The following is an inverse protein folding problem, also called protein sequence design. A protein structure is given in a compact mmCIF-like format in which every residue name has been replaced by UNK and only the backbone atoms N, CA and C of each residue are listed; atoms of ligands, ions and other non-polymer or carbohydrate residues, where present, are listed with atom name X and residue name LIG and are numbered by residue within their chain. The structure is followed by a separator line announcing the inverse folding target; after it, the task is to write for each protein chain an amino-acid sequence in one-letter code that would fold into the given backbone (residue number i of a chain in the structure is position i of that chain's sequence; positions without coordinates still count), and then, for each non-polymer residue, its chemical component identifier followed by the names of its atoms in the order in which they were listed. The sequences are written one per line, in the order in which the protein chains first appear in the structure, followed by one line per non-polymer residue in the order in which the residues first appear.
data_IF_804815385991
#
_entry.id   IF_804815385991
#
_cell.length_a   1.000
_cell.length_b   1.000
_cell.length_c   1.000
_cell.angle_alpha   90.00
_cell.angle_beta   90.00
_cell.angle_gamma   90.00
#
_symmetry.space_group_name_H-M   'P 1'
#
loop_
_entity.id
_entity.type
_entity.pdbx_description
1 polymer ?
#
# COMPACT_ATOMS: atom_id res chain seq x y z
N UNK A 1 -21.71 -2.63 34.45
CA UNK A 1 -21.48 -4.11 33.64
C UNK A 1 -22.20 -3.68 32.03
N UNK A 2 -21.11 -3.42 31.09
CA UNK A 2 -21.56 -2.81 29.78
C UNK A 2 -20.19 -3.84 28.82
N UNK A 3 -20.73 -5.15 28.21
CA UNK A 3 -20.04 -5.67 27.49
C UNK A 3 -19.25 -5.07 26.58
N UNK A 4 -18.19 -5.40 26.01
CA UNK A 4 -17.65 -4.77 25.02
C UNK A 4 -17.64 -5.66 23.95
N UNK A 5 -18.03 -5.28 22.86
CA UNK A 5 -19.08 -5.73 21.99
C UNK A 5 -17.19 -6.14 21.00
N UNK A 6 -16.80 -6.88 21.17
CA UNK A 6 -15.61 -6.90 19.55
C UNK A 6 -16.39 -6.88 18.26
N UNK A 7 -15.36 -6.01 17.69
CA UNK A 7 -15.77 -5.64 15.80
C UNK A 7 -14.54 -6.93 16.03
N UNK A 8 -15.17 -7.99 15.00
CA UNK A 8 -14.12 -8.98 14.57
C UNK A 8 -14.19 -8.64 13.32
N UNK A 9 -12.96 -8.23 12.73
CA UNK A 9 -13.17 -7.69 11.31
C UNK A 9 -12.95 -8.96 10.68
N UNK A 10 -13.90 -9.04 9.98
CA UNK A 10 -14.09 -10.31 8.87
C UNK A 10 -13.29 -9.69 7.83
N UNK A 11 -12.13 -10.25 7.39
CA UNK A 11 -11.48 -10.53 6.77
C UNK A 11 -12.25 -11.20 5.35
N UNK A 12 -13.11 -11.03 4.90
CA UNK A 12 -13.59 -11.58 3.82
C UNK A 12 -12.85 -12.26 2.91
N UNK A 13 -13.28 -13.34 2.95
CA UNK A 13 -13.09 -14.67 2.68
C UNK A 13 -13.97 -14.70 0.60
N UNK A 14 -12.30 -13.90 0.11
CA UNK A 14 -12.73 -14.63 -0.98
C UNK A 14 -11.99 -16.10 -1.76
N UNK A 15 -12.73 -16.86 -1.28
CA UNK A 15 -12.79 -18.52 -1.86
C UNK A 15 -13.21 -18.38 -2.97
N UNK A 16 -12.83 -17.95 -3.50
CA UNK A 16 -13.35 -18.19 -5.21
C UNK A 16 -12.50 -19.81 -5.93
N UNK A 17 -12.66 -20.43 -5.74
CA UNK A 17 -12.79 -21.84 -6.94
C UNK A 17 -11.34 -22.06 -7.62
N UNK A 18 -10.52 -22.46 -7.08
CA UNK A 18 -9.86 -23.36 -8.17
C UNK A 18 -10.10 -24.86 -8.28
N UNK A 19 -10.87 -25.02 -8.97
CA UNK A 19 -11.38 -26.15 -9.70
C UNK A 19 -10.76 -26.53 -10.67
N UNK A 20 -9.06 -26.59 -10.75
CA UNK A 20 -8.86 -27.41 -12.13
C UNK A 20 -8.03 -28.41 -11.02
N UNK A 21 -8.64 -29.90 -11.89
CA UNK A 21 -7.82 -31.00 -11.39
C UNK A 21 -5.94 -31.08 -11.25
N UNK A 22 -5.62 -31.02 -10.18
CA UNK A 22 -4.04 -30.91 -9.65
C UNK A 22 -3.71 -32.31 -10.28
N UNK A 23 -2.26 -32.33 -11.26
CA UNK A 23 -1.78 -33.87 -11.62
C UNK A 23 -1.22 -34.38 -10.68
N UNK A 24 -0.94 -34.03 -9.04
CA UNK A 24 -0.66 -34.10 -8.07
C UNK A 24 -1.24 -34.98 -7.04
N UNK A 25 -2.90 -35.28 -7.27
CA UNK A 25 -3.63 -36.30 -6.38
C UNK A 25 -3.98 -35.02 -4.89
N UNK A 26 -3.21 -33.93 -5.36
CA UNK A 26 -3.74 -32.71 -3.88
C UNK A 26 -5.08 -31.77 -4.29
N UNK A 27 -5.90 -32.73 -2.94
CA UNK A 27 -7.32 -31.86 -2.72
C UNK A 27 -7.47 -30.04 -3.01
N UNK A 28 -8.09 -29.91 -3.22
CA UNK A 28 -8.36 -28.57 -3.31
C UNK A 28 -8.39 -27.28 -2.11
N UNK A 29 -8.77 -28.12 -1.12
CA UNK A 29 -8.46 -28.16 0.43
C UNK A 29 -7.15 -27.86 0.97
N UNK A 30 -6.45 -28.98 0.70
CA UNK A 30 -5.20 -28.88 0.84
C UNK A 30 -4.01 -28.07 -0.23
N UNK A 31 -4.63 -27.99 -1.01
CA UNK A 31 -3.86 -26.60 -2.08
C UNK A 31 -4.04 -25.28 -1.52
N UNK A 32 -5.59 -25.33 -0.90
CA UNK A 32 -5.85 -23.78 -0.39
C UNK A 32 -5.00 -23.46 1.22
N UNK A 33 -4.86 -24.81 1.75
CA UNK A 33 -4.03 -25.00 3.21
C UNK A 33 -2.61 -24.66 2.95
N UNK A 34 -2.25 -24.93 1.85
CA UNK A 34 -0.83 -25.01 1.39
C UNK A 34 -0.11 -23.53 0.86
N UNK A 35 -0.97 -22.75 -0.14
CA UNK A 35 -0.89 -21.60 -0.23
C UNK A 35 -1.38 -21.03 1.06
N UNK A 36 -1.98 -21.10 1.97
CA UNK A 36 -1.89 -19.90 2.88
C UNK A 36 -0.62 -19.95 3.92
N UNK A 37 -0.18 -21.32 3.96
CA UNK A 37 0.80 -21.72 4.67
C UNK A 37 1.90 -20.77 3.99
N UNK A 38 2.64 -20.94 2.71
CA UNK A 38 3.38 -20.30 2.10
C UNK A 38 3.04 -18.61 1.96
N UNK A 39 2.17 -17.58 1.72
CA UNK A 39 1.65 -16.68 1.71
C UNK A 39 2.18 -16.16 3.61
N UNK A 40 1.99 -17.17 4.59
CA UNK A 40 2.46 -16.71 5.69
C UNK A 40 4.14 -16.82 6.00
N UNK A 41 4.52 -18.03 5.37
CA UNK A 41 5.75 -17.78 5.34
C UNK A 41 6.71 -17.16 4.18
N UNK A 42 6.40 -16.62 3.45
CA UNK A 42 6.87 -15.54 2.18
C UNK A 42 6.95 -13.76 3.57
N UNK A 43 6.50 -13.59 4.71
CA UNK A 43 6.43 -12.39 5.36
C UNK A 43 7.52 -12.62 6.25
N UNK A 44 7.58 -14.08 6.28
CA UNK A 44 8.78 -14.01 7.94
C UNK A 44 10.11 -15.15 6.94
N UNK A 45 10.06 -15.59 6.21
CA UNK A 45 11.21 -16.52 5.85
C UNK A 45 11.12 -16.27 4.09
N UNK A 46 11.01 -15.32 3.57
CA UNK A 46 10.78 -14.94 2.10
C UNK A 46 11.36 -15.72 0.88
N UNK A 47 12.91 -15.95 1.03
CA UNK A 47 13.84 -16.86 0.76
C UNK A 47 13.28 -18.39 0.42
N UNK A 48 12.94 -18.92 1.77
CA UNK A 48 12.70 -20.18 1.97
C UNK A 48 11.10 -20.86 1.34
N UNK A 49 10.56 -19.36 1.49
CA UNK A 49 8.96 -19.05 0.86
C UNK A 49 9.17 -19.33 -0.83
N UNK A 50 9.89 -19.12 -1.68
CA UNK A 50 10.16 -18.82 -3.02
C UNK A 50 11.14 -19.65 -3.51
N UNK A 51 11.70 -20.59 -2.89
CA UNK A 51 12.54 -22.25 -3.14
C UNK A 51 10.89 -23.23 -3.32
N UNK A 52 10.15 -23.40 -2.07
CA UNK A 52 9.36 -24.12 -1.68
C UNK A 52 8.06 -24.06 -2.56
N UNK A 53 7.88 -22.47 -3.24
CA UNK A 53 6.99 -22.01 -4.26
C UNK A 53 7.03 -23.01 -5.72
N UNK A 54 8.34 -22.24 -5.85
CA UNK A 54 8.44 -23.36 -6.97
C UNK A 54 9.06 -24.40 -6.99
N UNK A 55 9.41 -24.93 -5.93
CA UNK A 55 8.57 -26.61 -6.34
C UNK A 55 8.00 -26.81 -5.66
N UNK A 56 6.64 -26.27 -5.41
CA UNK A 56 5.19 -26.69 -5.37
C UNK A 56 4.82 -26.56 -7.09
N UNK A 57 5.23 -25.30 -7.53
CA UNK A 57 4.71 -25.21 -8.84
C UNK A 57 5.38 -26.26 -9.85
N UNK A 58 6.34 -26.54 -9.73
CA UNK A 58 6.97 -27.95 -10.38
C UNK A 58 6.22 -29.21 -10.11
N UNK A 59 5.36 -29.35 -8.74
CA UNK A 59 5.03 -30.20 -8.54
C UNK A 59 3.44 -30.42 -9.05
N UNK A 60 3.09 -29.13 -9.83
CA UNK A 60 1.39 -29.08 -10.32
C UNK A 60 1.28 -27.99 -9.21
N UNK A 61 1.56 -27.24 -8.63
CA UNK A 61 0.88 -26.21 -7.58
C UNK A 61 0.31 -25.41 -8.49
N UNK A 62 0.29 -24.96 -9.66
CA UNK A 62 0.08 -23.71 -10.78
C UNK A 62 0.37 -22.41 -10.06
N UNK A 63 -1.18 -21.57 -10.48
CA UNK A 63 -1.45 -20.76 -10.24
C UNK A 63 -1.21 -20.15 -8.59
N UNK A 64 -1.63 -21.13 -7.77
CA UNK A 64 -1.48 -20.38 -5.80
C UNK A 64 0.06 -20.89 -5.63
N UNK A 65 1.07 -21.64 -6.06
CA UNK A 65 2.48 -21.66 -6.02
C UNK A 65 3.18 -20.72 -6.64
N UNK A 66 2.73 -20.36 -8.12
CA UNK A 66 3.08 -18.70 -8.97
C UNK A 66 3.34 -17.50 -8.18
N UNK A 67 2.06 -17.58 -7.90
CA UNK A 67 1.70 -16.17 -6.74
C UNK A 67 2.36 -16.17 -5.47
N UNK A 68 2.28 -17.79 -4.45
CA UNK A 68 3.09 -17.28 -3.30
C UNK A 68 4.95 -16.84 -3.71
N UNK A 69 5.33 -17.73 -4.77
CA UNK A 69 6.43 -16.76 -5.69
C UNK A 69 7.05 -15.68 -5.76
N UNK A 70 5.39 -14.86 -6.38
CA UNK A 70 5.67 -13.50 -6.67
C UNK A 70 5.85 -12.56 -4.91
N UNK A 71 4.92 -13.32 -4.07
CA UNK A 71 4.76 -12.65 -3.23
C UNK A 71 5.92 -12.73 -2.77
N UNK A 72 6.76 -13.76 -2.49
CA UNK A 72 8.49 -14.10 -1.80
C UNK A 72 9.01 -12.95 -2.15
N UNK A 73 9.39 -13.07 -3.67
CA UNK A 73 10.10 -11.86 -4.03
C UNK A 73 9.89 -10.22 -3.70
N UNK A 74 8.87 -10.10 -3.83
CA UNK A 74 8.55 -8.49 -3.27
C UNK A 74 9.09 -8.50 -2.01
N UNK A 75 8.92 -9.41 -0.63
CA UNK A 75 9.31 -9.02 0.28
C UNK A 75 10.75 -9.39 -0.05
N UNK A 76 11.52 -10.20 -0.74
CA UNK A 76 13.05 -10.17 -0.94
C UNK A 76 14.09 -8.80 -1.42
N UNK A 77 12.85 -7.94 -2.25
CA UNK A 77 12.92 -7.11 -2.68
C UNK A 77 13.21 -6.93 -4.67
N UNK A 78 12.90 -8.21 -5.01
CA UNK A 78 12.89 -8.35 -6.44
C UNK A 78 11.57 -7.81 -6.98
N UNK A 79 11.69 -6.75 -6.76
CA UNK A 79 10.33 -6.08 -7.28
C UNK A 79 9.59 -5.94 -8.79
N UNK A 80 10.69 -5.49 -9.70
CA UNK A 80 10.51 -5.66 -10.98
C UNK A 80 10.15 -6.76 -11.62
N UNK A 81 10.49 -7.87 -10.81
CA UNK A 81 10.38 -9.54 -11.44
C UNK A 81 8.98 -9.70 -11.12
N UNK A 82 9.08 -9.53 -9.80
CA UNK A 82 7.39 -9.58 -8.91
C UNK A 82 6.26 -8.99 -9.80
N UNK A 83 6.60 -7.88 -10.49
CA UNK A 83 5.19 -7.34 -10.76
C UNK A 83 5.31 -7.71 -12.06
N UNK A 84 5.80 -7.69 -13.10
CA UNK A 84 5.71 -8.69 -14.02
C UNK A 84 5.24 -9.90 -14.18
N UNK A 85 5.97 -10.55 -12.97
CA UNK A 85 5.03 -11.90 -12.82
C UNK A 85 3.33 -11.90 -12.56
N UNK A 86 3.38 -10.86 -11.92
CA UNK A 86 1.97 -10.39 -11.59
C UNK A 86 0.73 -9.94 -12.45
N UNK A 87 1.48 -9.13 -13.38
CA UNK A 87 0.81 -8.57 -14.46
C UNK A 87 0.70 -9.89 -15.27
N UNK A 88 1.87 -10.90 -15.60
CA UNK A 88 1.61 -12.36 -16.85
C UNK A 88 0.21 -13.12 -15.98
N UNK A 89 0.65 -13.57 -14.07
CA UNK A 89 -0.55 -14.15 -13.66
C UNK A 89 -2.15 -13.49 -13.69
N UNK A 90 -2.21 -11.99 -14.11
CA UNK A 90 -3.38 -11.97 -14.12
C UNK A 90 -4.46 -11.66 -15.50
N UNK A 91 -2.93 -12.07 -16.14
CA UNK A 91 -3.73 -12.46 -17.66
C UNK A 91 -3.89 -14.04 -18.02
N UNK A 92 -3.14 -14.54 -17.46
CA UNK A 92 -3.54 -16.07 -17.75
C UNK A 92 -4.45 -16.78 -16.74
N UNK A 93 -4.99 -16.13 -15.34
CA UNK A 93 -5.43 -16.66 -14.58
C UNK A 93 -7.29 -16.56 -14.99
N UNK A 94 -7.62 -17.75 -15.30
CA UNK A 94 -8.84 -18.05 -15.43
C UNK A 94 -10.11 -17.61 -13.98
N UNK A 95 -10.21 -16.59 -13.40
CA UNK A 95 -10.46 -16.07 -12.17
C UNK A 95 -11.95 -14.96 -12.27
N UNK A 96 -12.26 -14.55 -11.13
CA UNK A 96 -13.12 -13.39 -11.57
C UNK A 96 -12.33 -12.12 -11.68
N UNK A 97 -13.06 -10.96 -12.27
CA UNK A 97 -12.47 -9.50 -12.57
C UNK A 97 -12.04 -8.82 -11.27
N UNK A 98 -12.31 -9.27 -9.94
CA UNK A 98 -12.03 -9.00 -8.84
C UNK A 98 -10.95 -9.19 -7.96
N UNK A 99 -10.66 -10.70 -8.76
CA UNK A 99 -9.18 -11.00 -8.10
C UNK A 99 -8.34 -10.99 -8.97
N UNK A 100 -7.80 -10.63 -10.24
CA UNK A 100 -7.67 -9.98 -11.36
C UNK A 100 -6.96 -8.79 -11.18
N UNK A 101 -8.57 -7.86 -10.53
CA UNK A 101 -7.82 -6.67 -10.15
C UNK A 101 -7.11 -6.41 -8.68
N UNK A 102 -7.39 -7.22 -7.85
CA UNK A 102 -6.38 -7.38 -6.89
C UNK A 102 -4.79 -7.97 -6.70
N UNK A 103 -4.93 -9.07 -8.03
CA UNK A 103 -3.16 -8.74 -8.62
C UNK A 103 -2.90 -7.92 -8.99
N UNK A 104 -3.04 -7.26 -10.16
CA UNK A 104 -2.67 -5.98 -10.62
C UNK A 104 -2.36 -5.03 -9.23
N UNK A 105 -3.15 -4.62 -8.61
CA UNK A 105 -3.01 -3.59 -7.50
C UNK A 105 -1.74 -4.21 -6.72
N UNK A 106 -1.44 -5.78 -6.66
CA UNK A 106 0.19 -6.06 -5.98
C UNK A 106 1.17 -5.22 -6.80
N UNK A 107 0.79 -5.87 -8.38
CA UNK A 107 1.38 -5.06 -9.21
C UNK A 107 1.99 -4.17 -9.37
N UNK A 108 0.78 -3.20 -9.10
CA UNK A 108 1.43 -1.68 -9.02
C UNK A 108 1.98 -1.06 -7.82
N UNK A 109 2.07 -1.97 -6.71
CA UNK A 109 2.53 -2.00 -5.38
C UNK A 109 3.97 -2.35 -5.84
N UNK A 110 3.73 -3.30 -6.40
CA UNK A 110 5.70 -3.78 -6.92
C UNK A 110 6.30 -3.00 -7.68
N UNK A 111 5.65 -1.90 -8.44
CA UNK A 111 6.43 -1.23 -9.40
C UNK A 111 6.79 0.21 -8.97
N UNK A 112 5.70 0.80 -7.55
CA UNK A 112 5.88 1.71 -7.28
C UNK A 112 7.54 1.58 -6.38
N UNK A 113 7.91 -0.07 -5.69
CA UNK A 113 9.10 -0.19 -4.82
C UNK A 113 9.83 -0.42 -5.95
N UNK A 114 9.77 -0.82 -7.22
CA UNK A 114 10.89 -0.67 -8.42
C UNK A 114 10.97 0.66 -9.19
N UNK A 115 10.65 1.43 -8.26
CA UNK A 115 10.94 3.02 -8.81
C UNK A 115 10.00 3.38 -9.95
N UNK A 116 9.01 2.67 -10.42
CA UNK A 116 8.65 2.87 -11.95
C UNK A 116 6.90 2.68 -11.57
N UNK A 117 6.74 4.48 -11.12
CA UNK A 117 5.66 5.09 -11.34
C UNK A 117 4.96 5.11 -12.25
N UNK A 118 5.21 4.82 -13.64
CA UNK A 118 4.63 4.87 -15.18
C UNK A 118 3.84 3.56 -15.30
N UNK A 119 4.45 2.36 -14.69
CA UNK A 119 3.95 1.03 -15.03
C UNK A 119 2.69 0.64 -13.71
N UNK A 120 2.77 1.44 -12.83
CA UNK A 120 2.11 1.15 -11.22
C UNK A 120 1.23 2.16 -11.84
N UNK A 121 0.99 2.93 -12.52
CA UNK A 121 -0.41 3.98 -12.85
C UNK A 121 -1.12 3.00 -13.65
N UNK A 122 -0.52 2.47 -14.61
CA UNK A 122 -0.62 1.46 -16.40
C UNK A 122 -1.45 0.09 -15.13
N UNK A 123 -1.05 -0.57 -13.91
CA UNK A 123 -1.53 -1.98 -14.14
C UNK A 123 -2.65 -0.91 -13.05
N UNK A 124 -2.69 -0.03 -12.25
CA UNK A 124 -3.72 0.44 -11.74
C UNK A 124 -5.33 0.67 -12.42
N UNK A 125 -4.91 1.18 -13.73
CA UNK A 125 -5.89 1.82 -14.62
C UNK A 125 -6.55 0.20 -15.12
N UNK A 126 -5.51 -0.56 -15.71
CA UNK A 126 -5.84 -2.17 -15.42
C UNK A 126 -7.18 -2.58 -14.92
N UNK A 127 -6.53 -2.47 -13.52
CA UNK A 127 -7.44 -3.08 -12.48
C UNK A 127 -9.01 -2.26 -12.21
N UNK A 128 -8.66 -0.82 -12.91
CA UNK A 128 -10.10 0.13 -12.74
C UNK A 128 -10.85 -0.61 -13.65
N UNK A 129 -10.45 -0.84 -14.72
CA UNK A 129 -11.15 -0.99 -16.42
C UNK A 129 -12.02 -2.37 -15.99
N UNK A 130 -11.65 -3.25 -14.86
CA UNK A 130 -11.56 -4.56 -14.49
C UNK A 130 -13.03 -4.70 -13.83
N UNK A 131 -12.72 -4.37 -12.27
CA UNK A 131 -13.58 -3.35 -11.31
C UNK A 131 -13.20 -1.66 -11.09
N UNK A 132 -14.63 -1.01 -11.47
CA UNK A 132 -14.33 -0.05 -11.06
C UNK A 132 -14.75 0.31 -9.98
N UNK A 133 -14.79 1.77 -8.95
CA UNK A 133 -14.61 1.92 -7.75
C UNK A 133 -14.14 1.53 -6.99
N UNK A 134 -13.06 0.69 -6.73
CA UNK A 134 -12.63 -0.13 -6.06
C UNK A 134 -11.70 1.02 -5.15
N UNK A 135 -12.09 1.36 -3.80
CA UNK A 135 -10.91 2.60 -3.27
C UNK A 135 -9.77 1.90 -2.71
N UNK A 136 -9.08 0.83 -2.74
CA UNK A 136 -7.71 0.54 -2.66
C UNK A 136 -6.71 0.38 -4.24
N UNK A 137 -7.63 0.36 -5.12
CA UNK A 137 -6.89 0.70 -6.38
C UNK A 137 -6.50 2.42 -6.52
N UNK A 138 -7.54 3.16 -6.43
CA UNK A 138 -7.28 4.88 -6.15
C UNK A 138 -6.29 5.38 -5.50
N UNK A 139 -5.77 4.55 -4.30
CA UNK A 139 -4.93 4.91 -3.13
C UNK A 139 -3.83 4.52 -4.00
N UNK A 140 -3.60 3.32 -4.64
CA UNK A 140 -2.08 2.82 -5.25
C UNK A 140 -1.69 3.98 -6.64
N UNK A 141 -2.92 4.06 -7.12
CA UNK A 141 -2.83 4.82 -8.42
C UNK A 141 -2.36 6.44 -8.08
N UNK A 142 -2.85 7.00 -6.84
CA UNK A 142 -2.66 8.49 -6.50
C UNK A 142 -1.30 8.33 -5.95
N UNK A 143 -0.81 7.27 -5.56
CA UNK A 143 0.64 7.21 -4.98
C UNK A 143 1.30 7.03 -6.48
N UNK A 144 1.37 6.39 -7.37
CA UNK A 144 1.92 6.31 -8.50
C UNK A 144 2.10 7.77 -9.30
N UNK A 145 1.09 8.33 -9.26
CA UNK A 145 0.41 10.34 -9.68
C UNK A 145 1.53 10.93 -8.71
N UNK A 146 1.54 10.82 -7.48
CA UNK A 146 2.53 11.69 -6.59
C UNK A 146 4.17 11.61 -6.79
N UNK A 147 4.37 9.98 -7.76
CA UNK A 147 5.64 9.99 -7.66
C UNK A 147 6.14 10.26 -9.02
N UNK A 148 5.15 10.42 -9.60
CA UNK A 148 5.73 11.13 -11.53
C UNK A 148 5.36 12.85 -10.84
N UNK A 149 4.87 13.57 -9.92
CA UNK A 149 4.74 14.87 -10.21
C UNK A 149 3.25 15.62 -10.29
N UNK A 150 2.64 14.37 -10.93
CA UNK A 150 0.71 14.46 -10.97
C UNK A 150 0.09 14.66 -9.96
N UNK A 151 0.82 15.72 -8.98
CA UNK A 151 -0.26 15.74 -7.69
C UNK A 151 -1.94 16.11 -7.94
N UNK A 152 -2.43 16.67 -9.13
CA UNK A 152 -3.91 16.72 -9.20
C UNK A 152 -4.70 15.45 -9.59
N UNK A 153 -4.18 14.85 -10.24
CA UNK A 153 -4.68 13.63 -10.79
C UNK A 153 -4.20 12.58 -8.64
N UNK A 154 -3.38 12.62 -8.82
CA UNK A 154 -3.18 11.56 -7.41
C UNK A 154 -4.42 12.52 -6.35
N UNK A 155 -4.68 13.71 -5.93
CA UNK A 155 -6.02 14.33 -5.38
C UNK A 155 -7.19 13.99 -5.41
N UNK A 156 -7.21 14.10 -7.07
CA UNK A 156 -9.01 13.72 -7.85
C UNK A 156 -8.78 12.18 -6.90
N UNK A 157 -7.88 11.26 -7.14
CA UNK A 157 -8.04 9.89 -6.96
C UNK A 157 -8.74 9.64 -5.53
N UNK A 158 -7.63 10.35 -4.45
CA UNK A 158 -7.65 10.45 -2.95
C UNK A 158 -9.29 10.97 -2.69
N UNK A 159 -9.61 11.98 -3.74
CA UNK A 159 -10.98 12.49 -2.85
C UNK A 159 -11.98 11.26 -3.57
N UNK A 160 -12.30 10.80 -4.23
CA UNK A 160 -13.01 9.62 -4.53
C UNK A 160 -13.19 8.26 -3.28
N UNK A 161 -12.14 8.20 -2.92
CA UNK A 161 -11.49 7.49 -1.85
C UNK A 161 -11.90 8.07 -0.34
N UNK A 162 -12.09 9.49 -0.45
CA UNK A 162 -12.66 10.22 0.83
C UNK A 162 -13.99 10.89 0.78
N UNK A 163 -14.46 10.60 -0.26
CA UNK A 163 -16.11 10.24 -0.43
C UNK A 163 -16.77 8.99 0.33
N UNK A 164 -16.34 7.75 -0.31
CA UNK A 164 -16.73 6.55 0.06
C UNK A 164 -16.53 6.26 1.76
N UNK A 165 -14.94 6.83 1.98
CA UNK A 165 -14.86 6.34 3.70
C UNK A 165 -13.99 8.00 4.16
N UNK A 166 -14.50 9.03 4.62
CA UNK A 166 -14.37 9.94 5.15
C UNK A 166 -14.07 9.84 6.51
N UNK A 167 -13.47 8.57 6.89
CA UNK A 167 -12.49 8.72 8.21
C UNK A 167 -11.37 7.89 7.75
N UNK A 168 -10.64 7.84 6.35
CA UNK A 168 -9.69 7.28 5.98
C UNK A 168 -8.84 8.05 6.13
N UNK A 169 -7.58 7.71 7.40
CA UNK A 169 -6.80 9.07 7.77
C UNK A 169 -5.45 8.91 6.47
N UNK A 170 -4.84 7.91 6.01
CA UNK A 170 -3.86 7.30 4.76
C UNK A 170 -4.78 7.80 3.88
N UNK A 171 -5.54 8.33 3.29
CA UNK A 171 -5.54 9.12 2.23
C UNK A 171 -6.18 10.81 2.79
N UNK A 172 -6.45 10.64 3.75
CA UNK A 172 -6.53 12.12 4.00
C UNK A 172 -4.84 12.71 4.16
N UNK A 173 -3.92 11.67 4.74
CA UNK A 173 -2.78 11.99 4.49
C UNK A 173 -2.37 12.36 3.34
N UNK A 174 -2.22 11.68 2.29
CA UNK A 174 -1.75 11.21 1.37
C UNK A 174 -1.90 12.28 0.38
N UNK A 175 -3.21 12.73 0.38
CA UNK A 175 -4.06 13.93 0.16
C UNK A 175 -3.77 15.35 0.32
N UNK A 176 -3.60 15.15 1.58
CA UNK A 176 -2.42 16.61 1.94
C UNK A 176 -1.45 16.59 1.90
N UNK A 177 -0.46 15.76 1.45
CA UNK A 177 0.71 15.70 1.26
C UNK A 177 0.97 16.07 -0.88
N UNK A 178 0.20 15.69 -1.57
CA UNK A 178 -0.38 16.21 -2.68
C UNK A 178 -0.64 17.81 -2.51
N UNK A 179 -1.89 18.12 -2.08
CA UNK A 179 -2.02 19.85 -1.74
C UNK A 179 -0.68 20.39 -1.19
N UNK A 180 0.08 20.33 -0.57
CA UNK A 180 1.49 20.78 -0.45
C UNK A 180 2.23 20.60 -0.84
N UNK A 181 2.40 19.79 -1.95
CA UNK A 181 3.24 19.95 -3.23
C UNK A 181 2.71 21.08 -4.46
N UNK A 182 1.24 20.77 -4.40
CA UNK A 182 0.60 21.98 -5.55
C UNK A 182 0.94 23.27 -4.17
N UNK A 183 1.58 23.52 -3.39
CA UNK A 183 1.13 24.58 -3.05
C UNK A 183 0.33 25.35 -2.01
N UNK A 184 -1.05 24.56 -2.03
CA UNK A 184 -2.06 24.74 -1.39
C UNK A 184 -2.45 24.04 -0.25
N UNK A 185 -1.44 24.86 1.16
CA UNK A 185 -1.09 24.96 2.00
C UNK A 185 -2.43 24.49 2.74
N UNK A 186 -3.30 25.46 2.91
CA UNK A 186 -4.68 25.66 3.50
C UNK A 186 -5.41 24.35 3.51
N UNK A 187 -5.44 23.48 2.08
CA UNK A 187 -6.02 22.11 1.66
C UNK A 187 -5.40 21.31 2.22
N UNK A 188 -3.79 21.31 2.53
CA UNK A 188 -3.01 20.39 2.74
C UNK A 188 -3.62 20.38 4.75
N UNK A 189 -2.75 21.44 5.23
CA UNK A 189 -3.47 21.42 6.65
C UNK A 189 -4.53 21.28 7.07
N UNK A 190 -5.81 21.64 6.17
CA UNK A 190 -7.41 20.93 6.76
C UNK A 190 -7.26 19.75 6.58
N UNK A 191 -6.75 18.77 5.38
CA UNK A 191 -6.69 17.16 5.41
C UNK A 191 -6.10 16.37 6.69
N UNK A 192 -4.63 17.26 6.93
CA UNK A 192 -4.04 16.83 7.87
C UNK A 192 -4.25 16.97 9.55
N UNK A 193 -5.33 17.94 9.92
CA UNK A 193 -5.71 18.06 10.68
C UNK A 193 -6.65 16.92 11.25
N UNK A 194 -8.01 16.82 9.92
CA UNK A 194 -8.56 15.33 9.67
C UNK A 194 -8.24 14.22 10.06
N UNK A 195 -6.95 13.71 9.64
CA UNK A 195 -6.41 12.70 10.09
C UNK A 195 -5.69 12.22 10.90
N UNK A 196 -5.44 13.44 11.89
CA UNK A 196 -5.00 13.47 12.99
C UNK A 196 -5.47 13.78 13.80
N UNK A 197 -7.07 14.49 13.50
CA UNK A 197 -8.05 13.64 14.63
C UNK A 197 -8.79 12.73 14.68
N UNK A 198 -8.16 11.66 13.53
CA UNK A 198 -8.80 10.57 13.41
C UNK A 198 -7.20 9.54 14.54
N UNK A 199 -6.22 9.60 13.63
CA UNK A 199 -5.23 8.91 14.17
C UNK A 199 -4.35 10.19 14.65
N UNK A 200 -4.21 10.33 16.15
CA UNK A 200 -3.06 11.47 16.48
C UNK A 200 -1.73 11.05 16.25
N UNK A 201 -1.34 9.87 16.54
CA UNK A 201 -0.03 9.39 16.31
C UNK A 201 0.71 9.12 15.34
N UNK A 202 -0.06 9.50 13.56
CA UNK A 202 0.20 9.14 12.50
C UNK A 202 0.97 9.64 11.95
N UNK A 203 2.52 8.84 12.11
CA UNK A 203 4.21 9.51 11.56
C UNK A 203 3.68 10.30 10.16
N UNK A 204 3.07 10.07 9.58
CA UNK A 204 3.56 10.58 7.83
C UNK A 204 2.36 11.77 8.60
N UNK A 205 1.12 11.65 8.87
CA UNK A 205 0.59 12.96 9.21
C UNK A 205 0.93 14.06 9.91
N UNK A 206 1.59 13.64 10.91
CA UNK A 206 2.91 14.77 12.19
C UNK A 206 3.57 14.80 10.98
N UNK A 207 4.40 14.11 10.09
CA UNK A 207 5.64 14.50 9.39
C UNK A 207 5.17 15.19 8.53
N UNK A 208 4.53 15.71 7.27
CA UNK A 208 3.30 16.36 6.05
C UNK A 208 2.96 17.63 7.29
N UNK A 209 2.45 17.35 8.41
CA UNK A 209 1.79 18.82 9.14
C UNK A 209 3.06 19.25 9.68
N UNK A 210 3.81 19.05 9.86
CA UNK A 210 5.69 19.86 10.28
C UNK A 210 5.89 20.58 9.41
N UNK A 211 5.55 19.67 7.83
CA UNK A 211 6.10 20.29 6.71
C UNK A 211 5.47 22.02 6.21
N UNK A 212 4.10 21.53 6.29
CA UNK A 212 2.98 22.78 5.94
C UNK A 212 3.36 23.52 7.35
N UNK A 213 3.16 22.90 8.65
CA UNK A 213 3.66 23.94 9.48
C UNK A 213 4.89 25.51 9.37
N UNK A 214 6.22 24.63 8.63
CA UNK A 214 7.09 25.23 8.46
C UNK A 214 7.18 26.29 6.96
N UNK A 215 6.20 25.66 6.37
CA UNK A 215 6.05 26.46 4.65
C UNK A 215 5.22 27.95 5.22
N UNK A 216 4.43 27.51 6.46
CA UNK A 216 3.62 28.72 6.76
C UNK A 216 4.68 29.40 7.73
N UNK A 217 5.19 29.12 8.19
CA UNK A 217 6.33 30.04 8.70
C UNK A 217 6.22 29.84 10.69
N UNK A 218 5.77 28.66 10.94
CA UNK A 218 4.81 28.26 12.12
C UNK A 218 6.33 27.57 12.85
N UNK A 219 7.42 27.67 12.86
CA UNK A 219 8.51 27.11 13.20
C UNK A 219 8.21 26.43 14.62
N UNK A 220 7.81 26.94 15.56
CA UNK A 220 7.40 25.86 17.00
C UNK A 220 6.52 24.55 16.54
N UNK A 221 5.27 24.87 15.89
CA UNK A 221 4.39 24.16 15.87
C UNK A 221 4.65 22.67 15.04
N UNK A 222 5.78 23.15 13.57
CA UNK A 222 6.53 22.21 12.98
C UNK A 222 7.02 21.42 13.93
N UNK A 223 8.06 22.36 14.58
CA UNK A 223 9.12 21.24 15.76
C UNK A 223 8.35 20.90 16.71
N UNK A 224 7.15 21.13 16.95
CA UNK A 224 5.97 19.71 17.95
C UNK A 224 5.86 18.98 17.18
N UNK A 225 5.33 19.11 15.96
CA UNK A 225 5.36 17.52 15.33
C UNK A 225 6.26 16.79 14.72
N UNK A 226 7.17 17.00 14.29
CA UNK A 226 8.02 16.23 14.14
C UNK A 226 8.82 15.56 15.02
N UNK A 227 8.97 16.24 16.88
CA UNK A 227 9.67 15.62 17.94
C UNK A 227 8.72 14.88 18.34
N UNK A 228 7.43 14.85 18.28
CA UNK A 228 6.01 13.70 18.21
C UNK A 228 6.33 12.53 17.79
N UNK A 229 6.65 12.90 16.21
CA UNK A 229 7.29 11.99 15.00
C UNK A 229 8.47 10.87 15.89
N UNK A 230 9.20 11.61 15.93
CA UNK A 230 10.71 10.73 16.66
C UNK A 230 9.91 10.05 17.80
N UNK A 231 9.35 10.63 18.90
CA UNK A 231 9.16 9.93 20.05
C UNK A 231 8.15 8.75 20.08
N UNK A 232 7.65 9.07 18.93
CA UNK A 232 6.30 8.01 18.86
C UNK A 232 6.44 6.98 17.90
N UNK A 233 7.34 7.13 16.93
CA UNK A 233 8.05 5.98 15.76
C UNK A 233 9.34 6.17 15.56
N UNK A 234 10.36 5.58 16.31
CA UNK A 234 11.45 5.88 16.17
C UNK A 234 12.29 5.74 15.27
N UNK A 235 11.84 4.81 14.66
CA UNK A 235 12.56 3.61 13.69
C UNK A 235 11.81 3.71 11.88
N UNK A 236 11.01 4.19 12.40
CA UNK A 236 10.28 5.04 10.90
C UNK A 236 10.90 5.62 10.05
N UNK A 237 10.24 5.80 8.53
CA UNK A 237 11.39 6.56 7.96
C UNK A 237 10.64 8.08 7.38
N UNK A 238 9.34 8.40 8.43
CA UNK A 238 8.85 9.37 9.15
C UNK A 238 9.77 9.97 10.01
N UNK A 239 9.90 9.23 11.27
CA UNK A 239 11.23 9.72 11.92
C UNK A 239 12.54 10.31 11.69
N UNK A 240 13.41 9.47 10.69
CA UNK A 240 14.70 9.85 10.07
C UNK A 240 14.11 11.18 8.79
N UNK A 241 13.27 11.58 8.49
CA UNK A 241 12.61 12.75 7.55
C UNK A 241 12.35 13.90 8.38
N UNK A 242 11.72 13.56 9.69
CA UNK A 242 11.22 14.78 10.91
C UNK A 242 12.97 14.97 11.24
N UNK A 243 14.30 14.09 11.72
CA UNK A 243 15.14 14.45 12.44
C UNK A 243 15.72 15.47 11.24
N UNK A 244 15.82 14.80 9.86
CA UNK A 244 16.46 15.87 9.02
C UNK A 244 16.10 17.00 9.22
N UNK A 245 14.43 17.20 9.03
CA UNK A 245 13.68 18.39 8.82
C UNK A 245 14.45 19.69 9.78
N UNK A 246 14.33 18.86 11.38
CA UNK A 246 14.54 19.41 12.53
C UNK A 246 16.14 20.31 12.55
N UNK A 247 16.64 19.06 11.84
CA UNK A 247 18.06 19.88 11.56
C UNK A 247 18.75 21.12 10.82
N UNK A 248 17.60 20.87 9.62
CA UNK A 248 17.66 21.78 8.66
C UNK A 248 17.07 23.28 9.62
N UNK A 249 15.79 23.28 10.07
CA UNK A 249 15.58 24.48 10.97
C UNK A 249 16.42 24.97 11.82
N UNK A 250 17.16 24.00 12.32
CA UNK A 250 17.98 24.40 13.87
C UNK A 250 18.93 25.01 13.42
N UNK A 251 19.92 25.00 11.87
CA UNK A 251 20.71 25.64 11.38
C UNK A 251 20.03 26.66 10.19
N UNK A 252 18.85 26.89 10.34
CA UNK A 252 18.81 28.08 9.28
C UNK A 252 19.20 27.70 8.08
N UNK A 253 19.29 26.42 7.25
CA UNK A 253 19.55 26.07 6.12
C UNK A 253 18.20 25.91 5.46
N UNK A 254 17.94 26.79 4.77
CA UNK A 254 16.34 26.83 3.72
C UNK A 254 16.97 25.51 3.04
#
# INVERSE_FOLDING_TARGET
MMRATQVTTLIGLCVAVFVSASASGETAVEAQVRYQACMEKAKTTPEAAFDDAISWEGLGGGLPARHCALAALMEIGHFSEAAQGLEKLADVVHASAAFKAQVLVQSARAWIAAGNPQRAAAAADTALGLTPNVPGVFVVRARAFALQGAYWEAADDLSRVIYEDPKNAEALVLRGAAYRQLDALDLAFDDLNRALALNPDHPEGLLERGIVHRLSLRKNEARTDWKRVIQQAPTSQAAEAATANLHKLDSGVE
#
